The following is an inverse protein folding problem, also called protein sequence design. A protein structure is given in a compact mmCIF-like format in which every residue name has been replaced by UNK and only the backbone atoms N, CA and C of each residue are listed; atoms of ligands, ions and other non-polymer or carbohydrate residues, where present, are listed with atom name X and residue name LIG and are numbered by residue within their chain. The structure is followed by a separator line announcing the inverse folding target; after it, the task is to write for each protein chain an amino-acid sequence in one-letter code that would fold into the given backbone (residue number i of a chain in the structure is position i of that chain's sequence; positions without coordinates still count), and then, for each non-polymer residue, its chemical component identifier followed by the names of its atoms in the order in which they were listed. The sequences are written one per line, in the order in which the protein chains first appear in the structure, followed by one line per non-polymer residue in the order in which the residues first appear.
data_IF_978344199232
#
_entry.id   IF_978344199232
#
_cell.length_a   1.000
_cell.length_b   1.000
_cell.length_c   1.000
_cell.angle_alpha   90.00
_cell.angle_beta   90.00
_cell.angle_gamma   90.00
#
_symmetry.space_group_name_H-M   'P 1'
#
loop_
_entity.id
_entity.type
_entity.pdbx_description
1 polymer ?
#
# COMPACT_ATOMS: atom_id res chain seq x y z
N UNK A 1 15.40 15.49 -34.31
CA UNK A 1 15.81 14.71 -32.73
C UNK A 1 16.16 15.54 -32.03
N UNK A 2 15.51 15.81 -31.19
CA UNK A 2 15.05 17.04 -30.10
C UNK A 2 14.07 17.16 -29.30
N UNK A 3 13.31 15.70 -29.36
CA UNK A 3 12.13 15.52 -28.35
C UNK A 3 11.86 14.87 -27.47
N UNK A 4 12.89 14.10 -27.36
CA UNK A 4 13.14 12.58 -26.45
C UNK A 4 13.65 13.12 -25.25
N UNK A 5 14.59 14.28 -24.86
CA UNK A 5 15.40 15.22 -23.62
C UNK A 5 14.41 15.73 -22.73
N UNK A 6 13.18 16.20 -23.17
CA UNK A 6 12.70 16.96 -21.80
C UNK A 6 11.79 15.77 -20.96
N UNK A 7 11.00 14.86 -21.75
CA UNK A 7 10.27 13.75 -20.99
C UNK A 7 11.43 13.04 -19.57
N UNK A 8 11.92 12.62 -20.32
CA UNK A 8 13.00 12.06 -19.54
C UNK A 8 13.46 12.54 -18.09
N UNK A 9 14.10 13.81 -18.55
CA UNK A 9 14.23 15.75 -17.52
C UNK A 9 13.30 15.32 -16.34
N UNK A 10 11.65 15.77 -17.01
CA UNK A 10 10.78 15.67 -16.31
C UNK A 10 10.53 14.46 -15.49
N UNK A 11 10.53 12.83 -15.66
CA UNK A 11 10.45 12.38 -15.34
C UNK A 11 11.51 11.85 -14.26
N UNK A 12 12.62 12.48 -14.39
CA UNK A 12 13.66 11.90 -13.36
C UNK A 12 13.57 12.91 -12.24
N UNK A 13 13.16 14.27 -12.59
CA UNK A 13 12.74 15.49 -11.40
C UNK A 13 11.51 14.85 -10.69
N UNK A 14 10.40 14.51 -11.08
CA UNK A 14 9.80 14.15 -10.87
C UNK A 14 9.86 12.66 -9.12
N UNK A 15 10.51 11.96 -10.48
CA UNK A 15 11.01 10.61 -9.39
C UNK A 15 11.45 11.24 -8.11
N UNK A 16 12.62 11.89 -8.33
CA UNK A 16 13.63 12.38 -7.14
C UNK A 16 12.67 12.99 -6.19
N UNK A 17 12.05 14.43 -6.45
CA UNK A 17 11.16 14.75 -5.72
C UNK A 17 9.89 14.09 -4.95
N UNK A 18 9.52 12.79 -5.70
CA UNK A 18 8.79 12.24 -4.96
C UNK A 18 9.76 11.07 -3.77
N UNK A 19 10.58 10.70 -3.79
CA UNK A 19 11.83 10.01 -3.39
C UNK A 19 12.11 10.99 -1.87
N UNK A 20 11.97 12.63 -2.05
CA UNK A 20 12.27 13.49 -1.25
C UNK A 20 11.44 13.72 -0.22
N UNK A 21 10.44 13.33 -0.77
CA UNK A 21 9.03 13.72 0.12
C UNK A 21 8.69 13.17 1.21
N UNK A 22 8.90 11.52 0.86
CA UNK A 22 8.62 10.54 1.79
C UNK A 22 9.32 10.48 3.05
N UNK A 23 10.19 11.14 3.04
CA UNK A 23 10.94 10.64 4.49
C UNK A 23 10.53 12.19 5.57
N UNK A 24 10.12 13.20 4.85
CA UNK A 24 10.53 14.67 4.82
C UNK A 24 8.64 14.72 6.12
N UNK A 25 8.94 14.70 6.77
CA UNK A 25 7.61 15.51 7.69
C UNK A 25 8.09 16.82 8.11
N UNK A 26 8.82 17.52 7.85
CA UNK A 26 8.76 18.97 7.95
C UNK A 26 7.56 20.25 7.46
N UNK A 27 7.21 20.84 8.34
CA UNK A 27 6.07 21.68 8.29
C UNK A 27 4.94 21.03 7.92
N UNK A 28 4.59 19.68 8.66
CA UNK A 28 3.63 19.36 8.45
C UNK A 28 2.19 19.76 9.59
N UNK A 29 2.53 20.81 10.47
CA UNK A 29 2.08 22.15 10.96
C UNK A 29 1.81 23.63 10.45
N UNK A 30 2.23 23.69 9.42
CA UNK A 30 2.05 24.87 8.44
C UNK A 30 0.45 24.92 8.18
N UNK A 31 0.01 26.51 8.83
CA UNK A 31 -1.39 27.16 8.49
C UNK A 31 -1.79 26.44 7.08
N UNK A 32 -0.85 26.32 6.05
CA UNK A 32 -1.24 25.70 4.71
C UNK A 32 -1.48 24.76 4.16
N UNK A 33 -0.86 23.71 5.17
CA UNK A 33 -1.13 22.20 5.58
C UNK A 33 -1.83 21.62 6.19
N UNK A 34 -1.51 21.93 7.62
CA UNK A 34 -2.78 21.41 8.32
C UNK A 34 -3.97 21.49 8.33
N UNK A 35 -4.52 22.94 7.86
CA UNK A 35 -6.20 22.50 7.32
C UNK A 35 -6.59 21.61 6.15
N UNK A 36 -5.57 21.61 5.08
CA UNK A 36 -5.88 19.98 3.97
C UNK A 36 -6.03 18.87 4.60
N UNK A 37 -4.88 18.72 5.92
CA UNK A 37 -4.78 17.60 5.80
C UNK A 37 -5.85 17.01 7.60
N UNK A 38 -6.16 17.96 7.77
CA UNK A 38 -7.54 17.74 8.37
C UNK A 38 -8.84 17.50 7.96
N UNK A 39 -8.76 18.07 6.72
CA UNK A 39 -10.35 17.88 5.58
C UNK A 39 -9.86 15.97 5.21
N UNK A 40 -8.74 15.62 4.97
CA UNK A 40 -8.35 14.65 4.04
C UNK A 40 -8.86 13.97 5.29
N UNK A 41 -7.92 13.72 6.69
CA UNK A 41 -8.61 12.99 7.56
C UNK A 41 -10.18 12.65 7.73
N UNK A 42 -11.05 13.96 7.92
CA UNK A 42 -12.62 13.99 7.64
C UNK A 42 -13.10 13.17 6.79
N UNK A 43 -12.64 13.01 5.73
CA UNK A 43 -12.42 12.39 4.62
C UNK A 43 -12.65 11.32 4.17
N UNK A 44 -11.49 11.04 5.43
CA UNK A 44 -11.48 8.96 5.79
C UNK A 44 -12.10 8.50 6.72
N UNK A 45 -12.64 9.85 7.95
CA UNK A 45 -13.58 9.20 8.80
C UNK A 45 -15.06 8.70 7.82
N UNK A 46 -15.67 9.69 7.12
CA UNK A 46 -16.41 9.85 6.24
C UNK A 46 -16.55 8.65 5.13
N UNK A 47 -15.58 8.26 4.68
CA UNK A 47 -15.21 7.19 3.99
C UNK A 47 -15.19 6.03 4.57
N UNK A 48 -14.82 5.69 5.81
CA UNK A 48 -15.26 4.56 6.95
C UNK A 48 -16.78 4.58 7.61
N UNK A 49 -16.79 5.79 7.64
CA UNK A 49 -18.66 5.63 8.66
C UNK A 49 -19.61 4.73 6.77
N UNK A 50 -19.62 5.24 5.72
CA UNK A 50 -20.12 4.50 4.89
C UNK A 50 -19.89 3.39 4.87
N UNK A 51 -18.17 2.85 4.92
CA UNK A 51 -17.82 1.32 5.03
C UNK A 51 -18.88 0.59 6.15
N UNK A 52 -18.71 1.49 7.01
CA UNK A 52 -19.85 0.51 8.23
C UNK A 52 -21.27 0.62 7.61
N UNK A 53 -22.05 1.63 7.26
CA UNK A 53 -23.24 1.62 6.60
C UNK A 53 -23.42 0.61 5.80
N UNK A 54 -22.56 0.70 4.46
CA UNK A 54 -22.80 -0.73 3.89
C UNK A 54 -22.60 -1.69 4.32
N UNK A 55 -22.09 -2.06 5.51
CA UNK A 55 -21.80 -3.48 5.89
C UNK A 55 -23.11 -4.08 6.94
N UNK A 56 -23.78 -2.72 7.10
CA UNK A 56 -25.07 -2.93 7.99
C UNK A 56 -26.16 -3.38 6.62
N UNK A 57 -26.21 -3.18 5.15
CA UNK A 57 -27.17 -3.28 4.28
C UNK A 57 -26.50 -4.67 3.56
N UNK A 58 -25.57 -5.31 3.98
CA UNK A 58 -24.78 -6.66 3.51
C UNK A 58 -24.70 -7.54 4.35
N UNK A 59 -25.75 -8.32 5.40
CA UNK A 59 -25.75 -8.96 6.68
C UNK A 59 -25.00 -10.48 6.53
N UNK A 60 -25.35 -10.86 5.00
CA UNK A 60 -24.74 -12.36 4.76
C UNK A 60 -23.16 -11.79 4.24
N UNK A 61 -22.45 -11.09 4.17
CA UNK A 61 -21.00 -10.63 4.25
C UNK A 61 -20.11 -10.51 5.72
N UNK A 62 -19.24 -10.55 6.01
CA UNK A 62 -18.76 -10.56 7.01
C UNK A 62 -18.17 -8.92 6.94
N UNK A 63 -18.22 -8.86 8.20
CA UNK A 63 -18.28 -6.86 8.04
C UNK A 63 -17.10 -6.68 7.81
N UNK A 64 -16.12 -6.71 8.52
CA UNK A 64 -14.84 -6.60 8.05
C UNK A 64 -14.17 -6.20 6.24
N UNK A 65 -14.93 -7.89 5.91
CA UNK A 65 -14.96 -7.60 4.42
C UNK A 65 -15.55 -6.78 3.66
N UNK A 66 -16.57 -6.36 3.93
CA UNK A 66 -17.76 -5.34 3.05
C UNK A 66 -16.82 -3.61 3.73
N UNK A 67 -16.66 -3.58 4.95
CA UNK A 67 -15.83 -2.65 5.52
C UNK A 67 -14.33 -2.30 4.61
N UNK A 68 -13.48 -3.67 4.25
CA UNK A 68 -12.23 -2.91 3.84
C UNK A 68 -12.52 -2.70 2.23
N UNK A 69 -13.23 -3.80 1.31
CA UNK A 69 -13.72 -3.33 0.05
C UNK A 69 -13.88 -2.32 -0.33
N UNK A 70 -15.58 -1.45 0.79
CA UNK A 70 -15.91 -0.38 0.72
C UNK A 70 -14.77 1.03 0.47
N UNK A 71 -14.22 0.84 1.57
CA UNK A 71 -12.84 1.72 1.86
C UNK A 71 -11.78 1.78 0.83
N UNK A 72 -11.99 0.49 -0.07
CA UNK A 72 -10.67 0.56 -0.64
C UNK A 72 -11.23 1.32 -2.00
N UNK A 73 -12.79 0.70 -2.24
CA UNK A 73 -13.04 1.38 -3.43
C UNK A 73 -13.25 2.96 -3.39
N UNK A 74 -13.84 3.51 -2.23
CA UNK A 74 -14.06 4.73 -2.02
C UNK A 74 -12.88 5.79 -2.36
N UNK A 75 -11.98 5.15 -1.10
CA UNK A 75 -10.60 5.71 -1.44
C UNK A 75 -9.82 5.54 -2.70
N UNK A 76 -10.03 4.55 -3.54
CA UNK A 76 -9.21 5.03 -4.70
C UNK A 76 -10.56 5.69 -5.71
N UNK A 77 -11.68 5.86 -5.78
CA UNK A 77 -12.22 6.62 -6.03
C UNK A 77 -12.33 8.15 -6.10
N UNK A 78 -11.88 8.68 -4.21
CA UNK A 78 -11.52 10.14 -3.88
C UNK A 78 -10.23 10.57 -4.45
N UNK A 79 -9.49 9.44 -4.81
CA UNK A 79 -7.67 9.73 -5.48
C UNK A 79 -8.16 10.36 -7.06
N UNK A 80 -9.16 9.98 -7.78
CA UNK A 80 -9.43 10.62 -8.69
C UNK A 80 -9.84 12.53 -8.66
N UNK A 81 -10.54 12.20 -7.56
CA UNK A 81 -11.06 14.02 -7.19
C UNK A 81 -10.18 14.72 -7.06
N UNK A 82 -9.18 15.95 -7.46
CA UNK A 82 -8.07 16.63 -8.34
C UNK A 82 -7.60 17.33 -6.53
N UNK A 83 -9.13 17.94 -6.02
CA UNK A 83 -8.50 18.41 -4.54
C UNK A 83 -7.91 17.48 -3.90
N UNK A 84 -8.23 16.37 -3.76
CA UNK A 84 -7.90 15.44 -2.56
C UNK A 84 -6.56 15.29 -3.04
N UNK A 85 -6.59 14.68 -4.37
CA UNK A 85 -5.02 14.02 -4.77
C UNK A 85 -4.10 15.08 -4.62
N UNK A 86 -4.56 16.33 -4.50
CA UNK A 86 -3.67 17.27 -4.79
C UNK A 86 -2.95 18.02 -2.98
N UNK A 87 -4.00 17.42 -1.69
CA UNK A 87 -3.43 17.42 -0.58
C UNK A 87 -2.13 17.17 -0.79
N UNK A 88 -1.19 18.00 -0.15
CA UNK A 88 0.50 17.59 0.50
C UNK A 88 0.46 16.94 1.68
N UNK A 89 1.52 16.14 2.15
CA UNK A 89 1.87 15.19 3.23
C UNK A 89 0.90 14.44 3.68
N UNK A 90 -0.20 14.03 2.76
CA UNK A 90 -1.21 12.99 3.11
C UNK A 90 -0.57 11.61 3.27
N UNK A 91 0.51 11.15 2.48
CA UNK A 91 1.34 9.90 2.42
C UNK A 91 1.68 9.71 4.05
N UNK A 92 2.26 10.88 4.24
CA UNK A 92 3.18 10.71 5.82
C UNK A 92 2.43 10.78 7.00
N UNK A 93 1.33 11.67 6.62
CA UNK A 93 0.11 11.59 7.58
C UNK A 93 0.13 10.03 8.02
N UNK A 94 -1.08 9.39 6.85
CA UNK A 94 -0.76 8.22 6.59
C UNK A 94 0.18 6.99 7.47
N UNK A 95 1.09 7.13 6.83
CA UNK A 95 2.16 6.29 7.35
C UNK A 95 2.71 6.75 9.28
N UNK A 96 2.51 7.96 9.65
CA UNK A 96 2.50 7.66 10.90
C UNK A 96 1.43 7.02 11.82
N UNK A 97 0.45 7.08 11.21
CA UNK A 97 -0.48 6.40 11.86
C UNK A 97 -0.83 4.73 11.25
N UNK A 98 0.04 4.50 10.71
CA UNK A 98 0.34 2.94 10.22
C UNK A 98 1.52 2.13 11.04
N UNK A 99 2.26 3.26 11.23
CA UNK A 99 3.44 2.77 12.21
C UNK A 99 2.78 2.83 14.13
N UNK A 100 1.93 4.14 14.13
CA UNK A 100 1.66 4.17 15.35
C UNK A 100 0.78 3.17 16.10
N UNK A 101 0.02 2.61 15.02
CA UNK A 101 -0.91 1.61 14.94
C UNK A 101 -0.08 0.04 15.43
N UNK A 102 0.87 -0.04 14.51
CA UNK A 102 1.57 -1.50 14.56
C UNK A 102 2.20 -1.20 15.80
N UNK A 103 2.67 -0.38 16.68
CA UNK A 103 3.58 -0.03 17.57
C UNK A 103 2.56 -0.46 19.06
N UNK A 104 1.23 -0.18 18.77
CA UNK A 104 0.28 0.00 19.95
C UNK A 104 -0.06 -1.50 19.69
N UNK A 105 -0.27 -2.41 18.69
CA UNK A 105 -1.01 -3.76 18.67
C UNK A 105 0.33 -4.80 18.72
N UNK A 106 1.69 -4.01 18.97
CA UNK A 106 2.95 -4.58 19.16
C UNK A 106 3.15 -4.96 20.69
N UNK A 107 2.74 -4.09 21.55
CA UNK A 107 2.73 -4.14 22.96
C UNK A 107 1.69 -4.73 23.49
N UNK A 108 0.78 -5.26 22.70
CA UNK A 108 -0.62 -6.44 23.22
C UNK A 108 -0.50 -7.48 22.92
N UNK A 109 1.14 -7.74 21.92
CA UNK A 109 1.17 -9.48 21.48
C UNK A 109 2.08 -10.14 22.74
N UNK A 110 1.14 -11.26 23.26
CA UNK A 110 1.77 -12.07 23.63
C UNK A 110 2.83 -12.94 23.38
N UNK A 111 3.67 -13.68 23.62
CA UNK A 111 4.78 -14.56 22.85
C UNK A 111 4.89 -15.74 23.64
N UNK A 112 4.11 -16.05 24.56
CA UNK A 112 3.53 -17.61 25.98
C UNK A 112 2.72 -18.14 24.47
N UNK A 113 1.87 -17.74 23.76
CA UNK A 113 0.68 -18.42 23.04
C UNK A 113 1.55 -19.02 21.81
N UNK A 114 2.67 -18.43 21.29
CA UNK A 114 3.35 -18.77 19.85
C UNK A 114 3.29 -20.10 19.47
N UNK A 115 4.07 -20.84 20.67
CA UNK A 115 4.49 -22.07 20.93
C UNK A 115 2.83 -22.98 21.11
N UNK A 116 2.02 -23.13 20.64
CA UNK A 116 0.22 -23.49 21.11
C UNK A 116 0.73 -23.99 19.32
N UNK A 117 -0.48 -25.14 19.17
CA UNK A 117 0.05 -25.70 17.59
C UNK A 117 -1.00 -24.76 16.89
N UNK A 118 -2.34 -24.18 17.11
CA UNK A 118 -2.75 -23.18 16.68
C UNK A 118 -2.04 -22.16 16.16
N UNK A 119 -1.25 -21.89 16.78
CA UNK A 119 -0.57 -20.39 16.46
C UNK A 119 0.79 -21.03 15.21
N UNK A 120 1.45 -22.22 15.96
CA UNK A 120 2.30 -22.95 15.36
C UNK A 120 1.51 -22.95 13.45
N UNK A 121 0.46 -23.34 13.35
CA UNK A 121 -0.16 -23.80 12.09
C UNK A 121 -0.91 -21.89 11.05
N UNK A 122 -1.08 -21.46 12.12
CA UNK A 122 -1.03 -19.92 11.52
C UNK A 122 0.28 -19.34 11.18
N UNK A 123 1.56 -19.44 11.64
CA UNK A 123 2.95 -19.07 11.18
C UNK A 123 3.20 -19.96 10.12
N UNK A 124 2.91 -20.96 10.10
CA UNK A 124 3.43 -22.13 8.70
C UNK A 124 2.38 -21.64 7.91
N UNK A 125 1.23 -21.41 7.73
CA UNK A 125 0.34 -20.31 6.79
C UNK A 125 0.76 -19.23 6.17
N UNK A 126 1.19 -18.01 7.00
CA UNK A 126 1.21 -16.90 6.57
C UNK A 126 3.24 -16.88 5.81
N UNK A 127 3.99 -17.97 6.21
CA UNK A 127 5.01 -18.16 6.17
C UNK A 127 5.36 -18.68 4.55
N UNK A 128 4.12 -19.67 4.21
CA UNK A 128 3.89 -20.61 3.31
C UNK A 128 3.46 -19.10 2.31
N UNK A 129 2.36 -18.34 2.25
CA UNK A 129 1.59 -17.55 1.56
C UNK A 129 2.56 -16.31 1.41
N UNK A 130 3.28 -16.11 2.33
CA UNK A 130 4.64 -14.82 2.26
C UNK A 130 5.85 -15.27 0.99
N UNK A 131 6.87 -16.73 1.66
CA UNK A 131 7.58 -17.04 0.72
C UNK A 131 7.05 -17.82 -0.28
N UNK A 132 5.65 -18.42 -0.52
CA UNK A 132 5.30 -18.92 -1.84
C UNK A 132 4.98 -17.59 -2.60
N UNK A 133 4.41 -16.75 -2.16
CA UNK A 133 4.17 -15.76 -3.32
C UNK A 133 5.55 -14.84 -3.69
N UNK A 134 6.47 -15.00 -2.62
CA UNK A 134 8.09 -14.48 -3.18
C UNK A 134 8.47 -15.02 -4.54
N UNK A 135 8.51 -16.40 -4.19
CA UNK A 135 9.01 -17.59 -5.22
C UNK A 135 8.17 -17.82 -6.47
N UNK A 136 7.05 -17.60 -5.90
CA UNK A 136 6.15 -17.07 -7.29
C UNK A 136 6.47 -16.49 -8.21
N UNK A 137 6.33 -15.37 -7.52
CA UNK A 137 6.48 -13.47 -8.34
C UNK A 137 8.32 -13.85 -8.86
N UNK A 138 9.26 -14.33 -8.45
CA UNK A 138 10.45 -14.56 -8.88
C UNK A 138 10.58 -15.40 -9.16
N UNK A 139 9.86 -17.06 -9.62
CA UNK A 139 9.75 -17.55 -10.76
C UNK A 139 9.18 -17.08 -12.36
N UNK A 140 7.70 -16.54 -11.78
CA UNK A 140 7.28 -15.55 -12.56
C UNK A 140 7.96 -14.84 -13.40
N UNK A 141 8.86 -13.69 -12.59
CA UNK A 141 9.63 -12.85 -13.19
C UNK A 141 10.48 -13.39 -13.92
N UNK A 142 11.23 -14.60 -13.47
CA UNK A 142 12.29 -15.31 -14.70
C UNK A 142 12.13 -15.87 -15.78
N UNK A 143 10.29 -16.99 -16.01
CA UNK A 143 9.82 -17.08 -17.48
C UNK A 143 9.34 -15.85 -18.33
N UNK A 144 9.19 -14.83 -17.52
CA UNK A 144 8.59 -13.46 -18.33
C UNK A 144 10.09 -12.36 -18.82
N UNK A 145 11.15 -13.32 -18.34
CA UNK A 145 12.68 -12.53 -18.26
C UNK A 145 12.56 -10.46 -17.81
N UNK A 146 12.08 -10.90 -16.68
CA UNK A 146 12.35 -9.43 -16.01
C UNK A 146 13.38 -8.90 -15.53
N UNK A 147 14.10 -8.02 -15.91
CA UNK A 147 15.01 -7.78 -15.22
C UNK A 147 15.00 -7.73 -13.55
N UNK A 148 16.19 -7.93 -12.55
CA UNK A 148 16.58 -7.58 -11.35
C UNK A 148 16.17 -6.23 -10.85
N UNK A 149 16.40 -5.16 -11.31
CA UNK A 149 15.93 -4.01 -11.07
C UNK A 149 14.36 -4.07 -10.86
N UNK A 150 13.82 -4.09 -11.61
CA UNK A 150 12.31 -4.07 -12.12
C UNK A 150 11.81 -5.15 -11.26
N UNK A 151 12.07 -6.68 -10.83
CA UNK A 151 12.02 -7.37 -10.23
C UNK A 151 11.87 -7.11 -8.43
N UNK A 152 12.93 -6.34 -8.52
CA UNK A 152 13.34 -5.87 -7.19
C UNK A 152 12.48 -4.61 -6.67
N UNK A 153 12.38 -3.93 -7.44
CA UNK A 153 11.27 -2.35 -7.01
C UNK A 153 9.62 -3.19 -7.05
N UNK A 154 9.62 -4.06 -7.96
CA UNK A 154 7.76 -4.24 -7.75
C UNK A 154 7.64 -5.16 -6.81
N UNK A 155 8.79 -5.64 -6.03
CA UNK A 155 8.51 -7.15 -4.82
C UNK A 155 8.57 -5.73 -3.87
N UNK A 156 9.50 -4.91 -3.71
CA UNK A 156 9.19 -4.27 -2.71
C UNK A 156 8.20 -3.32 -2.93
N UNK A 157 7.74 -2.76 -3.73
CA UNK A 157 5.86 -2.07 -3.95
C UNK A 157 5.29 -3.27 -3.09
N UNK A 158 4.84 -4.39 -3.36
CA UNK A 158 4.03 -5.29 -3.07
C UNK A 158 4.35 -5.88 -1.77
N UNK A 159 5.71 -6.03 -1.16
CA UNK A 159 6.03 -6.58 0.43
C UNK A 159 6.14 -5.46 0.96
N UNK A 160 6.58 -4.15 0.88
CA UNK A 160 6.61 -3.07 2.18
C UNK A 160 5.77 -2.25 1.55
N UNK A 161 5.06 -2.17 0.76
CA UNK A 161 4.34 -1.31 0.25
C UNK A 161 5.00 -0.10 -0.66
N UNK A 162 4.30 0.71 -1.40
CA UNK A 162 4.95 1.82 -2.51
C UNK A 162 5.93 3.00 -1.56
N UNK A 163 5.85 3.46 -0.52
CA UNK A 163 6.47 4.35 0.01
C UNK A 163 7.82 3.73 0.51
N UNK A 164 8.06 2.28 0.15
CA UNK A 164 9.66 1.76 0.48
C UNK A 164 10.28 1.67 -0.91
N UNK A 165 9.80 1.83 -1.83
CA UNK A 165 10.30 1.87 -3.66
C UNK A 165 10.95 3.06 -3.54
N UNK A 166 11.00 4.61 -3.25
CA UNK A 166 12.50 4.96 -3.79
C UNK A 166 13.37 4.85 -2.84
N UNK A 167 13.64 4.26 -1.50
CA UNK A 167 14.64 4.31 -0.73
C UNK A 167 15.30 2.77 -1.58
N UNK A 168 14.76 1.90 -1.82
CA UNK A 168 15.20 0.66 -2.88
C UNK A 168 15.51 0.97 -4.06
N UNK A 169 15.08 1.96 -4.49
CA UNK A 169 15.41 2.76 -6.04
C UNK A 169 16.73 3.25 -5.45
N UNK A 170 16.76 3.77 -4.54
CA UNK A 170 18.38 5.01 -4.49
C UNK A 170 19.41 3.46 -4.19
N UNK A 171 19.18 3.00 -3.68
CA UNK A 171 20.14 1.71 -3.35
C UNK A 171 20.70 0.74 -4.35
N UNK A 172 19.60 1.08 -5.51
CA UNK A 172 19.98 0.74 -6.56
C UNK A 172 20.91 1.02 -7.36
N UNK A 173 20.78 2.26 -7.75
CA UNK A 173 21.06 3.70 -8.19
C UNK A 173 20.12 3.59 -9.42
N UNK A 174 19.07 2.85 -9.17
CA UNK A 174 18.09 3.30 -10.32
C UNK A 174 17.07 3.90 -10.03
N UNK A 175 16.82 5.42 -10.39
CA UNK A 175 15.61 5.83 -9.88
C UNK A 175 13.94 5.95 -11.14
N UNK A 176 14.82 5.19 -12.12
CA UNK A 176 13.69 5.50 -13.33
C UNK A 176 12.60 4.52 -13.00
N UNK A 177 13.15 3.54 -12.40
CA UNK A 177 12.27 2.20 -11.97
C UNK A 177 11.53 2.56 -10.71
N UNK A 178 11.39 3.97 -9.91
CA UNK A 178 10.50 4.48 -8.76
C UNK A 178 9.15 4.51 -9.05
N UNK A 179 8.82 5.11 -10.73
CA UNK A 179 7.48 4.99 -11.15
C UNK A 179 6.42 3.65 -11.54
N UNK A 180 7.43 2.55 -11.69
CA UNK A 180 6.92 1.42 -11.70
C UNK A 180 6.78 0.64 -10.52
N UNK A 181 7.43 0.97 -9.78
CA UNK A 181 7.80 0.23 -8.20
C UNK A 181 6.17 0.97 -7.54
N UNK A 182 5.86 2.10 -7.42
CA UNK A 182 5.06 3.07 -7.08
C UNK A 182 3.18 2.33 -7.30
N UNK A 183 3.75 2.45 -8.97
CA UNK A 183 2.19 2.09 -9.99
C UNK A 183 2.05 0.60 -9.70
N UNK A 184 2.58 -0.44 -9.35
CA UNK A 184 2.87 -1.56 -9.20
C UNK A 184 2.22 -1.91 -8.14
N UNK A 185 2.95 -1.31 -6.98
CA UNK A 185 2.34 -1.57 -5.57
C UNK A 185 1.17 -1.04 -5.39
N UNK A 186 0.63 0.03 -5.61
CA UNK A 186 -0.87 0.54 -5.76
C UNK A 186 -1.73 -0.48 -6.19
N UNK A 187 -1.66 -0.64 -7.57
CA UNK A 187 -2.57 -1.43 -8.31
C UNK A 187 -2.26 -2.79 -7.63
N UNK A 188 -1.42 -3.63 -7.22
CA UNK A 188 -1.28 -4.74 -6.81
C UNK A 188 -2.04 -5.05 -5.56
N UNK A 189 -2.08 -3.64 -4.56
CA UNK A 189 -2.71 -4.15 -3.24
C UNK A 189 -3.78 -3.77 -3.36
N UNK A 190 -4.21 -2.56 -4.36
CA UNK A 190 -5.86 -2.73 -4.66
C UNK A 190 -6.62 -4.14 -5.36
N UNK A 191 -5.96 -4.59 -6.44
CA UNK A 191 -6.04 -5.76 -6.80
C UNK A 191 -5.98 -7.13 -5.78
N UNK A 192 -4.71 -7.59 -5.27
CA UNK A 192 -4.59 -8.00 -3.91
C UNK A 192 -6.03 -8.03 -2.90
N UNK A 193 -6.67 -7.08 -2.72
CA UNK A 193 -7.94 -7.02 -1.46
C UNK A 193 -8.94 -7.68 -2.20
N UNK A 194 -9.77 -7.44 -3.51
CA UNK A 194 -10.53 -7.96 -4.24
C UNK A 194 -10.24 -9.53 -4.56
N UNK A 195 -9.13 -10.28 -4.87
CA UNK A 195 -8.84 -11.47 -5.29
C UNK A 195 -8.67 -12.06 -3.92
N UNK A 196 -7.96 -11.16 -3.16
CA UNK A 196 -7.83 -12.24 -1.67
C UNK A 196 -9.19 -12.50 -1.10
N UNK A 197 -9.92 -11.46 -0.84
CA UNK A 197 -11.41 -11.59 -0.42
C UNK A 197 -12.31 -13.06 -1.15
N UNK A 198 -12.24 -12.29 -2.53
CA UNK A 198 -12.99 -13.69 -3.83
C UNK A 198 -12.41 -14.91 -3.23
N UNK A 199 -10.98 -14.75 -3.13
CA UNK A 199 -10.54 -16.25 -3.10
C UNK A 199 -10.81 -16.85 -1.60
N UNK A 200 -10.46 -16.12 -0.20
CA UNK A 200 -11.46 -16.17 0.76
C UNK A 200 -12.43 -17.12 0.81
N UNK A 201 -13.73 -15.96 0.33
CA UNK A 201 -14.83 -16.42 0.58
C UNK A 201 -15.37 -17.38 -0.49
N UNK A 202 -15.21 -17.85 -1.75
CA UNK A 202 -14.52 -19.02 -2.51
C UNK A 202 -14.31 -19.98 -1.48
N UNK A 203 -12.98 -20.59 -0.81
CA UNK A 203 -12.14 -21.43 -0.17
C UNK A 203 -12.91 -21.37 1.26
N UNK A 204 -13.71 -20.51 1.60
CA UNK A 204 -14.69 -21.01 2.91
C UNK A 204 -16.22 -21.36 2.47
N UNK A 205 -16.17 -21.59 1.34
CA UNK A 205 -17.71 -22.24 0.73
C UNK A 205 -17.25 -23.64 0.51
N UNK A 206 -16.23 -24.08 0.67
CA UNK A 206 -15.78 -25.61 0.07
C UNK A 206 -15.70 -26.32 1.63
#
# INVERSE_FOLDING_TARGET
PAAADGDSTDIEMMNRKMAEDFDDYSGIFKKGIVLPLLAAIGLAIVILGIGVGISMLLPDVPMTISVILTITTLGVAASFIRPVRNIRKTFQLGMYFIVAFSIVIATRCDLSIIFQAKYLSLLGFVTYAYFGSLLLHLFLSWIFRINADDYLITTTGFVYSPPFVPMVAAALKNKDVILTGLATGMIGWILGNYIGVALGMWLGKL
#
